data_IF_193977357424
#
_entry.id   IF_193977357424
#
_cell.length_a   1.000
_cell.length_b   1.000
_cell.length_c   1.000
_cell.angle_alpha   90.00
_cell.angle_beta   90.00
_cell.angle_gamma   90.00
#
_symmetry.space_group_name_H-M   'P 1'
#
loop_
_entity.id
_entity.type
_entity.pdbx_description
1 polymer ?
#
# COMPACT_ATOMS: atom_id res chain seq x y z
N UNK A 1 16.83 10.34 -8.82
CA UNK A 1 17.16 11.84 -8.24
C UNK A 1 18.25 12.04 -7.06
N UNK A 2 19.30 12.43 -6.89
CA UNK A 2 19.96 12.40 -5.29
C UNK A 2 20.02 14.32 -4.99
N UNK A 3 19.47 14.07 -3.88
CA UNK A 3 19.59 15.81 -3.43
C UNK A 3 20.84 15.77 -2.50
N UNK A 4 21.64 16.79 -3.00
CA UNK A 4 23.01 17.05 -2.70
C UNK A 4 23.18 18.12 -1.72
N UNK A 5 22.23 19.26 -1.65
CA UNK A 5 22.23 20.51 -0.97
C UNK A 5 21.62 20.68 0.14
N UNK A 6 22.25 21.39 1.07
CA UNK A 6 22.58 21.50 2.37
C UNK A 6 20.69 22.39 2.81
N UNK A 7 20.46 23.00 1.83
CA UNK A 7 18.79 23.75 2.16
C UNK A 7 17.52 23.49 1.71
N UNK A 8 17.63 22.32 0.80
CA UNK A 8 16.29 21.97 -0.24
C UNK A 8 16.20 20.50 0.21
N UNK A 9 16.21 20.14 1.33
CA UNK A 9 16.08 18.66 1.97
C UNK A 9 14.72 18.61 2.73
N UNK A 10 14.67 19.93 3.69
CA UNK A 10 13.64 19.94 3.96
C UNK A 10 12.30 20.73 3.62
N UNK A 11 13.36 22.15 2.64
CA UNK A 11 11.90 22.37 1.73
C UNK A 11 11.22 21.93 0.65
N UNK A 12 12.40 20.95 -0.21
CA UNK A 12 11.63 20.05 -1.12
C UNK A 12 10.86 18.90 -0.91
N UNK A 13 10.68 18.60 0.08
CA UNK A 13 9.90 17.47 0.44
C UNK A 13 8.41 18.56 0.93
N UNK A 14 8.51 19.96 1.09
CA UNK A 14 7.70 20.60 1.71
C UNK A 14 6.68 21.58 0.47
N UNK A 15 7.48 21.54 -0.53
CA UNK A 15 7.29 22.44 -1.24
C UNK A 15 6.64 22.21 -2.57
N UNK A 16 7.10 20.66 -3.05
CA UNK A 16 6.47 19.81 -3.87
C UNK A 16 5.60 18.82 -3.75
N UNK A 17 4.28 18.92 -4.62
CA UNK A 17 3.00 17.99 -4.30
C UNK A 17 3.58 16.53 -4.76
N UNK A 18 4.75 16.12 -5.36
CA UNK A 18 5.04 14.88 -5.77
C UNK A 18 5.25 14.11 -4.76
N UNK A 19 4.60 12.93 -4.44
CA UNK A 19 4.54 11.81 -4.25
C UNK A 19 5.56 10.73 -4.49
N UNK A 20 6.71 10.60 -3.43
CA UNK A 20 7.91 9.71 -3.72
C UNK A 20 7.47 8.03 -3.73
N UNK A 21 7.73 7.17 -4.53
CA UNK A 21 7.70 6.21 -3.96
C UNK A 21 8.62 4.83 -3.32
N UNK A 22 9.94 5.22 -3.47
CA UNK A 22 11.20 5.15 -3.11
C UNK A 22 11.84 6.14 -2.42
N UNK A 23 12.49 6.17 -1.49
CA UNK A 23 13.62 7.02 -1.29
C UNK A 23 14.74 6.23 -0.30
N UNK A 24 16.05 7.00 -0.71
CA UNK A 24 17.33 6.34 -0.01
C UNK A 24 17.75 7.95 0.49
N UNK A 25 18.01 7.29 1.80
CA UNK A 25 18.07 8.38 2.91
C UNK A 25 19.19 7.98 3.50
N UNK A 26 20.34 9.05 3.95
CA UNK A 26 21.54 9.13 4.75
C UNK A 26 21.06 9.66 5.90
N UNK A 27 21.68 8.67 7.11
CA UNK A 27 20.73 9.05 8.77
C UNK A 27 21.82 10.44 9.06
N UNK A 28 22.52 10.61 8.66
CA UNK A 28 23.87 12.03 8.89
C UNK A 28 23.57 12.51 7.66
N UNK A 29 22.86 13.68 7.90
CA UNK A 29 22.89 14.77 6.69
C UNK A 29 23.12 16.55 7.27
N UNK A 30 23.77 16.96 7.22
CA UNK A 30 24.20 18.31 7.92
C UNK A 30 23.12 19.24 8.25
N UNK A 31 22.39 19.52 8.22
CA UNK A 31 20.97 20.02 8.75
C UNK A 31 19.67 19.47 9.56
N UNK A 32 19.88 18.19 9.13
CA UNK A 32 18.85 17.32 9.35
C UNK A 32 19.17 16.18 9.62
N UNK A 33 18.16 15.27 10.69
CA UNK A 33 18.29 13.76 10.72
C UNK A 33 17.27 13.23 10.05
N UNK A 34 18.37 11.87 8.60
CA UNK A 34 17.81 11.13 7.81
C UNK A 34 16.25 10.37 8.42
N UNK A 35 16.55 10.08 9.96
CA UNK A 35 15.23 9.28 10.35
C UNK A 35 13.96 10.14 10.85
N UNK A 36 14.27 11.43 10.76
CA UNK A 36 13.46 12.63 10.67
C UNK A 36 12.48 12.69 9.81
N UNK A 37 13.40 12.83 8.35
CA UNK A 37 12.86 12.74 7.34
C UNK A 37 12.15 11.64 6.66
N UNK A 38 12.32 10.77 7.40
CA UNK A 38 11.82 9.45 6.90
C UNK A 38 10.52 9.21 7.99
N UNK A 39 10.51 9.62 8.87
CA UNK A 39 9.14 9.40 9.72
C UNK A 39 8.05 10.58 8.83
N UNK A 40 8.87 11.58 7.95
CA UNK A 40 7.55 12.86 7.50
C UNK A 40 7.43 12.17 5.97
N UNK A 41 8.60 11.46 5.68
CA UNK A 41 7.88 10.82 4.37
C UNK A 41 6.83 9.66 4.71
N UNK A 42 7.22 8.53 5.77
CA UNK A 42 5.82 7.89 6.18
C UNK A 42 4.89 8.56 6.43
N UNK A 43 4.78 9.85 6.64
CA UNK A 43 3.68 10.43 7.09
C UNK A 43 2.71 11.15 5.70
N UNK A 44 3.48 11.77 4.99
CA UNK A 44 3.06 11.71 3.51
C UNK A 44 3.21 11.02 2.62
N UNK A 45 2.97 9.92 2.84
CA UNK A 45 2.70 8.46 2.10
C UNK A 45 3.15 7.57 2.71
N UNK A 46 2.45 6.51 3.48
CA UNK A 46 2.36 5.23 4.46
C UNK A 46 3.19 4.54 3.48
N UNK A 47 2.83 3.90 2.00
CA UNK A 47 3.14 3.27 1.37
C UNK A 47 5.11 3.67 0.88
N UNK A 48 5.54 4.50 1.28
CA UNK A 48 6.71 5.02 0.51
C UNK A 48 7.94 3.95 0.93
N UNK A 49 8.94 3.15 0.23
CA UNK A 49 9.63 2.13 0.51
C UNK A 49 10.84 3.19 1.16
N UNK A 50 11.36 3.00 2.25
CA UNK A 50 12.69 4.18 2.40
C UNK A 50 13.94 2.80 3.19
N UNK A 51 14.48 3.28 2.13
CA UNK A 51 15.97 2.54 2.51
C UNK A 51 16.79 3.56 3.21
N UNK A 52 17.52 2.86 3.91
CA UNK A 52 18.60 3.55 5.02
C UNK A 52 19.97 3.08 4.42
N UNK A 53 20.90 4.37 4.09
CA UNK A 53 22.29 4.28 3.95
C UNK A 53 23.06 4.69 5.61
N UNK A 54 23.69 4.17 6.03
CA UNK A 54 24.53 5.02 7.19
C UNK A 54 25.86 4.34 7.33
N UNK A 55 26.34 5.05 8.17
CA UNK A 55 27.76 4.82 8.34
C UNK A 55 27.84 4.21 10.22
N UNK A 56 26.64 4.33 10.69
CA UNK A 56 26.04 3.74 12.02
C UNK A 56 24.95 2.81 12.12
N UNK A 57 25.22 1.87 13.12
CA UNK A 57 24.71 0.79 13.60
C UNK A 57 23.57 1.23 14.52
N UNK A 58 24.25 2.21 15.22
CA UNK A 58 23.24 2.96 16.21
C UNK A 58 21.82 3.48 16.06
N UNK A 59 21.63 3.67 14.95
CA UNK A 59 20.61 3.91 14.49
C UNK A 59 19.50 2.83 14.06
N UNK A 60 19.98 1.47 14.04
CA UNK A 60 19.00 0.65 13.29
C UNK A 60 17.68 0.69 14.11
N UNK A 61 17.66 0.52 16.20
CA UNK A 61 16.82 0.35 16.28
C UNK A 61 15.47 1.55 16.19
N UNK A 62 15.75 2.56 15.97
CA UNK A 62 15.31 3.80 15.49
C UNK A 62 14.48 3.48 14.16
N UNK A 63 15.71 2.91 12.69
CA UNK A 63 15.00 3.11 11.69
C UNK A 63 14.00 1.72 11.65
N UNK A 64 13.89 0.74 12.38
CA UNK A 64 13.36 -0.60 12.62
C UNK A 64 11.77 -0.07 12.74
N UNK A 65 11.71 0.84 13.86
CA UNK A 65 10.43 2.07 14.20
C UNK A 65 9.57 2.38 13.48
N UNK A 66 10.11 2.98 12.21
CA UNK A 66 10.16 3.31 10.91
C UNK A 66 9.52 3.09 9.99
N UNK A 67 9.64 1.35 10.34
CA UNK A 67 9.56 0.63 9.51
C UNK A 67 10.27 0.47 7.61
N UNK A 68 11.23 0.75 7.92
CA UNK A 68 12.32 1.04 6.67
C UNK A 68 12.06 -0.33 6.21
N UNK A 69 12.40 -0.43 4.70
CA UNK A 69 12.30 -1.54 3.87
C UNK A 69 14.03 -2.19 4.16
N UNK A 70 14.60 -1.65 3.93
CA UNK A 70 16.30 -1.86 4.18
C UNK A 70 16.85 -0.72 5.04
N UNK A 71 18.01 -1.10 5.69
CA UNK A 71 19.13 -1.04 6.53
C UNK A 71 20.42 -1.22 5.54
N UNK A 72 21.64 -0.19 5.23
CA UNK A 72 22.14 -0.41 4.86
C UNK A 72 23.94 0.30 5.35
N UNK A 73 24.80 -0.58 5.60
CA UNK A 73 26.23 0.41 5.91
C UNK A 73 26.75 0.99 4.51
N UNK A 74 27.42 1.94 5.27
CA UNK A 74 28.87 2.24 4.36
C UNK A 74 29.73 1.93 4.95
N UNK A 75 30.94 1.46 3.94
CA UNK A 75 30.92 2.24 2.66
C UNK A 75 30.06 0.91 1.59
N UNK A 76 29.37 1.84 1.02
CA UNK A 76 28.26 0.42 -0.35
C UNK A 76 29.10 -0.33 -0.64
N UNK A 77 28.39 -1.72 -0.64
CA UNK A 77 28.86 -2.46 -1.09
C UNK A 77 27.45 -2.69 -2.50
N UNK A 78 27.90 -2.29 -3.54
CA UNK A 78 27.35 -2.05 -4.95
C UNK A 78 26.48 -3.75 -5.66
N UNK A 79 27.28 -5.08 -5.24
CA UNK A 79 26.20 -5.98 -5.39
C UNK A 79 24.93 -5.41 -4.31
N UNK A 80 25.19 -6.15 -2.87
CA UNK A 80 23.93 -6.06 -1.50
C UNK A 80 23.16 -4.48 -2.15
N UNK A 81 23.82 -3.16 -2.47
CA UNK A 81 22.74 -2.46 -2.95
C UNK A 81 22.30 -2.59 -3.58
N UNK A 82 22.46 -3.47 -4.79
CA UNK A 82 21.66 -3.52 -6.03
C UNK A 82 20.68 -4.92 -6.42
N UNK A 83 20.96 -5.50 -5.53
CA UNK A 83 20.33 -6.50 -5.04
C UNK A 83 19.01 -5.98 -4.04
N UNK A 84 19.05 -5.15 -2.84
CA UNK A 84 18.15 -4.34 -2.36
C UNK A 84 17.21 -4.23 -2.68
N UNK A 85 18.06 -3.03 -3.90
CA UNK A 85 17.06 -2.11 -4.77
C UNK A 85 15.70 -2.71 -5.78
N UNK A 86 16.83 -3.92 -6.07
CA UNK A 86 15.74 -4.21 -7.21
C UNK A 86 14.70 -5.17 -6.44
N UNK A 87 14.76 -5.72 -4.94
CA UNK A 87 13.83 -5.88 -4.55
C UNK A 87 12.45 -4.88 -4.03
N UNK A 88 13.50 -3.71 -3.29
CA UNK A 88 12.66 -2.74 -3.20
C UNK A 88 11.58 -2.37 -4.74
N UNK A 89 12.15 -2.45 -5.51
CA UNK A 89 11.40 -1.89 -6.94
C UNK A 89 10.61 -3.39 -7.38
N UNK A 90 10.59 -4.16 -6.87
CA UNK A 90 9.62 -5.80 -6.86
C UNK A 90 8.62 -5.51 -6.02
N UNK A 91 9.07 -5.30 -4.91
CA UNK A 91 7.86 -4.45 -3.73
C UNK A 91 6.76 -3.83 -4.08
N UNK A 92 7.74 -2.33 -4.50
CA UNK A 92 6.63 -1.55 -5.06
C UNK A 92 6.04 -1.84 -6.29
N UNK A 93 6.47 -2.59 -7.35
CA UNK A 93 5.38 -3.32 -8.47
C UNK A 93 4.12 -3.73 -8.08
N UNK A 94 4.40 -4.61 -6.73
CA UNK A 94 3.76 -5.50 -6.35
C UNK A 94 2.53 -4.78 -5.75
N UNK A 95 3.03 -3.69 -4.76
CA UNK A 95 1.98 -2.60 -3.99
C UNK A 95 1.31 -1.65 -4.66
N UNK A 96 2.18 -0.69 -5.96
CA UNK A 96 1.60 -0.13 -6.77
C UNK A 96 0.63 -0.38 -7.95
N UNK A 97 0.27 -2.13 -8.11
CA UNK A 97 -0.25 -2.13 -9.33
C UNK A 97 -1.43 -1.06 -9.57
N UNK A 98 -2.09 -1.25 -10.90
CA UNK A 98 -3.27 -0.29 -10.96
C UNK A 98 -4.11 -0.88 -12.35
N UNK A 99 -5.40 -0.71 -12.06
CA UNK A 99 -6.33 -0.89 -13.13
C UNK A 99 -6.54 0.36 -14.25
N UNK A 100 -7.14 0.18 -14.63
CA UNK A 100 -7.63 1.03 -16.19
C UNK A 100 -9.50 1.19 -15.99
N UNK A 101 -9.81 1.98 -15.62
CA UNK A 101 -11.26 1.39 -15.31
C UNK A 101 -11.94 2.37 -16.71
N UNK A 102 -12.77 2.15 -18.00
CA UNK A 102 -13.27 2.77 -18.88
C UNK A 102 -14.41 2.60 -18.65
N UNK A 103 -15.49 4.20 -18.74
CA UNK A 103 -16.59 4.54 -18.28
C UNK A 103 -16.81 5.82 -19.63
N UNK A 104 -17.62 5.43 -20.73
CA UNK A 104 -18.23 6.34 -21.30
C UNK A 104 -16.90 6.97 -21.71
N UNK A 105 -16.29 7.85 -22.42
CA UNK A 105 -15.37 8.52 -23.06
C UNK A 105 -14.05 9.03 -21.59
N UNK A 106 -14.34 8.38 -20.57
CA UNK A 106 -13.06 8.79 -19.59
C UNK A 106 -13.00 7.41 -19.08
N UNK A 107 -10.93 7.38 -18.66
CA UNK A 107 -10.26 6.50 -18.64
C UNK A 107 -10.31 6.80 -17.09
N UNK A 108 -10.06 5.85 -16.17
CA UNK A 108 -9.57 6.38 -14.95
C UNK A 108 -8.42 5.49 -14.21
N UNK A 109 -7.41 5.82 -13.77
CA UNK A 109 -6.39 4.73 -13.22
C UNK A 109 -6.49 4.04 -11.89
N UNK A 110 -6.81 3.37 -11.16
CA UNK A 110 -6.82 3.08 -10.07
C UNK A 110 -6.26 2.19 -9.54
N UNK A 111 -5.56 2.53 -8.35
CA UNK A 111 -4.23 2.05 -7.64
C UNK A 111 -4.94 0.77 -7.17
N UNK A 112 -4.33 -0.28 -7.42
CA UNK A 112 -5.45 -1.70 -6.19
C UNK A 112 -5.54 -1.62 -4.79
N UNK A 113 -4.22 -1.00 -4.24
CA UNK A 113 -4.19 -0.74 -2.47
C UNK A 113 -5.54 0.67 -2.10
N UNK A 114 -5.81 1.20 -3.32
CA UNK A 114 -6.99 2.05 -2.94
C UNK A 114 -8.58 1.52 -2.78
N UNK A 115 -8.27 -0.23 -3.27
CA UNK A 115 -9.65 -0.67 -3.61
C UNK A 115 -10.13 -1.39 -2.16
N UNK A 116 -11.40 -0.97 -1.48
CA UNK A 116 -11.77 -1.56 -0.61
C UNK A 116 -12.20 -2.62 -1.07
N UNK A 117 -13.26 -2.58 -1.98
CA UNK A 117 -14.36 -3.89 -2.43
C UNK A 117 -14.65 -3.61 -3.62
N UNK A 118 -15.29 -4.37 -4.08
CA UNK A 118 -15.98 -4.56 -5.70
C UNK A 118 -17.07 -5.25 -5.54
N UNK A 119 -18.09 -4.43 -5.72
CA UNK A 119 -19.68 -5.01 -5.46
C UNK A 119 -20.56 -5.59 -6.75
N UNK A 120 -21.01 -7.02 -6.62
CA UNK A 120 -21.45 -7.37 -7.93
C UNK A 120 -23.10 -6.36 -8.07
N UNK A 121 -22.98 -5.52 -9.22
CA UNK A 121 -23.95 -4.83 -9.28
C UNK A 121 -24.90 -5.65 -10.78
N UNK A 122 -26.53 -5.04 -10.86
CA UNK A 122 -26.95 -5.93 -12.17
C UNK A 122 -26.45 -5.58 -13.78
N UNK A 123 -26.00 -4.61 -14.04
CA UNK A 123 -25.07 -4.23 -15.03
C UNK A 123 -23.61 -4.33 -15.21
N UNK A 124 -22.78 -4.90 -14.19
CA UNK A 124 -21.51 -4.76 -14.25
C UNK A 124 -20.97 -4.93 -12.56
N UNK A 125 -19.77 -4.13 -11.92
CA UNK A 125 -19.27 -4.02 -10.31
C UNK A 125 -19.73 -2.57 -10.53
N UNK A 126 -19.36 -2.29 -9.17
CA UNK A 126 -18.97 -0.97 -8.38
C UNK A 126 -18.13 -1.23 -7.96
N UNK A 127 -16.58 -0.30 -8.07
CA UNK A 127 -15.57 -0.79 -7.44
C UNK A 127 -15.17 0.56 -6.61
N UNK A 128 -15.36 0.16 -5.36
CA UNK A 128 -15.15 1.32 -3.93
C UNK A 128 -13.99 1.67 -3.56
N UNK A 129 -13.80 2.92 -3.97
CA UNK A 129 -12.18 3.08 -3.53
C UNK A 129 -12.45 3.96 -1.82
N UNK A 130 -10.78 4.20 -1.62
CA UNK A 130 -10.69 4.93 -0.72
C UNK A 130 -11.34 6.63 -0.53
N UNK A 131 -11.41 6.86 -2.09
CA UNK A 131 -11.68 8.09 -2.24
C UNK A 131 -12.96 8.85 -3.37
N UNK A 132 -13.60 7.86 -3.83
CA UNK A 132 -14.65 7.83 -4.76
C UNK A 132 -15.16 6.29 -5.16
N UNK A 133 -16.10 6.08 -5.89
CA UNK A 133 -16.43 4.81 -6.56
C UNK A 133 -16.99 4.65 -7.96
N UNK A 134 -16.41 3.65 -8.63
CA UNK A 134 -16.68 3.70 -9.99
C UNK A 134 -17.25 2.50 -10.53
N UNK A 135 -18.49 2.79 -11.52
CA UNK A 135 -19.32 2.41 -11.73
C UNK A 135 -18.78 1.25 -13.42
N UNK A 136 -18.82 0.53 -13.16
CA UNK A 136 -17.82 -0.43 -14.09
C UNK A 136 -19.10 -1.45 -14.94
N UNK A 137 -18.70 -1.56 -16.19
CA UNK A 137 -19.59 -2.77 -17.14
C UNK A 137 -19.54 -4.59 -16.94
N UNK A 138 -17.79 -4.50 -16.32
CA UNK A 138 -16.93 -5.63 -16.33
C UNK A 138 -18.15 -6.46 -14.88
N UNK A 139 -17.55 -7.91 -14.59
CA UNK A 139 -18.37 -8.40 -13.27
C UNK A 139 -17.20 -8.38 -12.74
N UNK A 140 -17.36 -9.29 -11.38
CA UNK A 140 -16.62 -8.75 -10.22
C UNK A 140 -15.23 -10.33 -10.50
N UNK A 141 -15.96 -11.17 -11.31
CA UNK A 141 -15.26 -11.68 -11.50
C UNK A 141 -13.84 -11.50 -12.26
N UNK A 142 -14.66 -10.80 -13.54
CA UNK A 142 -13.30 -10.30 -14.46
C UNK A 142 -12.03 -9.23 -14.11
N UNK A 143 -12.95 -8.61 -12.69
CA UNK A 143 -12.04 -7.77 -11.79
C UNK A 143 -10.72 -8.45 -10.93
N UNK A 144 -11.09 -9.47 -10.76
CA UNK A 144 -10.80 -10.24 -9.77
C UNK A 144 -9.26 -11.14 -10.75
N UNK A 145 -9.69 -11.17 -11.76
CA UNK A 145 -8.49 -12.12 -12.90
C UNK A 145 -7.49 -10.64 -13.10
N UNK A 146 -8.26 -9.30 -13.55
CA UNK A 146 -7.71 -8.61 -14.07
C UNK A 146 -6.20 -7.86 -12.76
N UNK A 147 -7.13 -7.70 -11.94
CA UNK A 147 -6.37 -7.65 -10.58
C UNK A 147 -5.00 -8.34 -9.90
N UNK A 148 -5.54 -9.57 -10.03
CA UNK A 148 -4.81 -10.82 -10.51
C UNK A 148 -3.69 -10.99 -8.82
N UNK A 149 -4.27 -10.55 -7.47
CA UNK A 149 -3.47 -10.21 -6.25
C UNK A 149 -4.48 -11.41 -5.44
N UNK A 150 -4.85 -12.92 -5.54
CA UNK A 150 -5.78 -13.52 -4.78
C UNK A 150 -5.32 -13.67 -3.36
N UNK A 151 -4.07 -13.38 -3.03
CA UNK A 151 -3.67 -12.72 -1.70
C UNK A 151 -3.89 -11.42 -0.96
N UNK A 152 -4.38 -10.54 -1.48
CA UNK A 152 -5.02 -9.07 -1.23
C UNK A 152 -6.38 -9.08 -1.51
N UNK A 153 -7.10 -9.78 -2.29
CA UNK A 153 -8.30 -9.89 -2.81
C UNK A 153 -9.47 -11.25 -2.58
N UNK A 154 -10.18 -11.14 -1.25
CA UNK A 154 -10.93 -12.37 -1.33
C UNK A 154 -12.14 -12.28 -1.19
N UNK A 155 -12.93 -13.23 -1.80
CA UNK A 155 -14.68 -13.20 -1.90
C UNK A 155 -15.18 -13.52 -0.46
N UNK A 156 -15.83 -12.77 -0.24
CA UNK A 156 -16.34 -12.50 1.33
C UNK A 156 -17.95 -13.19 1.32
N UNK A 157 -18.26 -12.59 0.08
CA UNK A 157 -19.92 -12.87 -0.32
C UNK A 157 -20.79 -13.47 -1.60
N UNK A 158 -21.42 -13.74 -2.08
CA UNK A 158 -21.25 -13.75 -3.63
C UNK A 158 -21.10 -12.58 -4.40
N UNK A 159 -21.94 -11.30 -4.19
CA UNK A 159 -21.50 -9.82 -4.02
C UNK A 159 -20.78 -9.21 -4.13
N UNK A 160 -19.86 -9.65 -3.18
CA UNK A 160 -18.10 -8.79 -2.64
C UNK A 160 -16.95 -9.73 -2.98
N UNK A 161 -15.86 -8.86 -3.12
CA UNK A 161 -15.13 -9.11 -3.39
C UNK A 161 -14.03 -7.93 -2.42
N UNK A 162 -13.57 -8.25 -0.94
CA UNK A 162 -13.07 -7.64 -0.47
C UNK A 162 -11.53 -7.49 -0.59
N UNK A 163 -10.68 -6.72 -0.51
CA UNK A 163 -9.48 -6.15 -0.35
C UNK A 163 -8.97 -6.17 1.24
N UNK A 164 -8.53 -7.06 1.42
CA UNK A 164 -7.61 -7.04 3.06
C UNK A 164 -6.57 -6.62 3.10
N UNK A 165 -6.02 -5.54 2.49
CA UNK A 165 -5.32 -4.58 2.64
C UNK A 165 -5.86 -3.19 3.94
N UNK A 166 -6.91 -3.17 3.02
CA UNK A 166 -7.38 -1.97 4.06
C UNK A 166 -8.54 -2.61 5.20
N UNK A 167 -8.61 -3.60 4.88
CA UNK A 167 -9.54 -4.02 6.21
C UNK A 167 -9.09 -3.75 8.14
N UNK A 168 -10.26 -3.08 8.74
CA UNK A 168 -9.41 -2.82 10.15
C UNK A 168 -9.89 -4.18 11.01
N UNK A 169 -10.86 -3.92 10.85
CA UNK A 169 -11.95 -5.26 11.85
C UNK A 169 -13.29 -5.82 10.63
N UNK A 170 -13.84 -6.67 11.59
CA UNK A 170 -14.71 -7.66 10.99
C UNK A 170 -15.37 -8.26 11.57
N UNK A 171 -16.45 -8.90 11.51
CA UNK A 171 -17.48 -9.99 12.40
C UNK A 171 -18.04 -11.02 11.43
N UNK A 172 -19.13 -11.71 12.00
CA UNK A 172 -19.74 -12.71 11.09
C UNK A 172 -20.17 -12.07 9.91
N UNK A 173 -20.50 -10.73 9.61
CA UNK A 173 -21.38 -10.15 9.07
C UNK A 173 -20.89 -8.82 7.95
N UNK A 174 -19.87 -8.20 8.95
CA UNK A 174 -19.81 -6.88 8.47
C UNK A 174 -18.17 -6.51 8.67
N UNK A 175 -18.07 -5.82 7.76
CA UNK A 175 -16.29 -5.58 7.77
C UNK A 175 -16.32 -3.94 7.77
N UNK A 176 -15.31 -3.44 8.48
CA UNK A 176 -14.86 -2.02 8.80
C UNK A 176 -13.82 -2.09 7.65
N UNK A 177 -13.27 -0.97 7.44
CA UNK A 177 -12.45 -0.31 5.94
C UNK A 177 -11.86 0.67 6.81
N UNK A 178 -10.53 0.80 6.26
CA UNK A 178 -9.46 1.82 6.53
C UNK A 178 -9.83 3.40 5.75
N UNK A 179 -10.24 4.63 6.35
CA UNK A 179 -11.01 5.48 5.00
C UNK A 179 -11.09 6.48 6.51
N UNK A 180 -11.20 7.82 5.64
CA UNK A 180 -11.18 9.11 6.24
C UNK A 180 -13.22 8.85 7.11
N UNK A 181 -13.66 8.63 7.04
CA UNK A 181 -14.76 8.37 7.73
C UNK A 181 -15.06 6.05 7.66
N UNK A 182 -14.86 6.01 9.01
CA UNK A 182 -14.61 4.38 9.03
C UNK A 182 -16.02 3.60 8.33
N UNK A 183 -15.72 3.23 7.42
CA UNK A 183 -16.88 2.76 6.29
C UNK A 183 -17.08 1.14 7.07
N UNK A 184 -18.33 1.45 7.86
CA UNK A 184 -18.58 0.17 7.86
C UNK A 184 -19.46 -0.49 6.70
N UNK A 185 -19.14 -2.20 6.14
CA UNK A 185 -19.87 -2.50 5.40
C UNK A 185 -20.77 -3.01 6.30
N UNK A 186 -22.14 -3.40 6.19
CA UNK A 186 -22.87 -4.54 6.88
C UNK A 186 -23.34 -5.59 5.89
N UNK A 187 -23.74 -7.02 6.33
CA UNK A 187 -23.97 -7.71 5.63
C UNK A 187 -23.17 -8.41 4.75
N UNK A 188 -22.05 -7.83 4.48
CA UNK A 188 -21.14 -8.39 3.32
C UNK A 188 -19.92 -9.88 3.40
N UNK A 189 -20.53 -10.32 4.76
CA UNK A 189 -19.98 -11.67 4.82
C UNK A 189 -20.87 -12.92 5.15
N UNK A 190 -21.45 -13.85 4.20
CA UNK A 190 -21.94 -14.96 4.18
C UNK A 190 -20.98 -16.26 4.98
N UNK A 191 -22.06 -16.51 5.64
CA UNK A 191 -21.85 -17.65 6.84
C UNK A 191 -21.11 -18.27 6.06
N UNK A 192 -21.46 -18.79 4.77
CA UNK A 192 -20.47 -20.08 4.48
C UNK A 192 -19.43 -19.41 3.70
N UNK A 193 -19.00 -18.07 3.61
CA UNK A 193 -17.32 -18.01 3.56
C UNK A 193 -17.00 -17.17 4.74
N UNK A 194 -17.01 -16.99 5.85
CA UNK A 194 -16.86 -16.35 7.34
C UNK A 194 -15.40 -17.61 7.56
N UNK A 195 -15.27 -18.51 7.35
CA UNK A 195 -14.28 -18.82 7.73
C UNK A 195 -13.09 -19.34 6.95
N UNK A 196 -13.18 -19.32 5.76
CA UNK A 196 -12.50 -18.85 4.59
C UNK A 196 -11.83 -17.42 4.50
N UNK A 197 -12.71 -16.78 4.58
CA UNK A 197 -12.35 -15.08 5.16
C UNK A 197 -11.62 -14.80 5.88
N UNK A 198 -11.96 -15.29 7.01
CA UNK A 198 -11.25 -15.39 8.36
C UNK A 198 -9.86 -15.53 8.10
N UNK A 199 -9.40 -17.07 7.44
CA UNK A 199 -8.28 -17.94 7.28
C UNK A 199 -7.40 -16.85 6.61
N UNK A 200 -8.02 -16.75 5.28
CA UNK A 200 -7.47 -15.78 4.14
C UNK A 200 -7.09 -14.27 5.17
N UNK A 201 -7.58 -13.74 5.93
CA UNK A 201 -7.50 -12.65 6.51
C UNK A 201 -5.84 -12.82 7.65
N UNK A 202 -6.11 -13.79 8.59
CA UNK A 202 -4.88 -14.36 9.25
C UNK A 202 -3.74 -14.58 8.24
N UNK A 203 -3.70 -15.27 6.98
CA UNK A 203 -2.48 -15.97 6.34
C UNK A 203 -1.96 -14.48 5.89
N UNK A 204 -3.08 -13.49 5.45
CA UNK A 204 -2.48 -12.26 5.18
C UNK A 204 -1.67 -11.35 5.76
N UNK A 205 -1.94 -11.25 6.89
CA UNK A 205 -1.70 -10.51 8.31
C UNK A 205 -0.38 -10.93 8.79
N UNK A 206 -0.05 -12.28 8.37
CA UNK A 206 1.16 -12.80 8.94
C UNK A 206 0.47 -13.49 10.20
N UNK A 207 -0.43 -13.74 10.88
CA UNK A 207 -1.01 -13.57 12.18
C UNK A 207 -0.57 -15.47 12.55
N UNK A 208 0.12 -16.03 13.33
CA UNK A 208 0.19 -16.85 14.16
C UNK A 208 -1.18 -17.20 14.91
N UNK A 209 -1.93 -18.19 14.70
CA UNK A 209 -2.88 -18.60 15.42
C UNK A 209 -2.59 -19.66 16.92
#
# INVERSE_FOLDING_TARGET
MCIRDRRTCGDFIFKEKHSYDIAIVDVQMPAVNGLEVSERLKQLNPDIIIMILTSYPAYLDSAMKIQVFRYLSKPIDTERFNRNFLEAVDYYKKISKSIIIEKYDEIFTVKTRDILYIENRKHGSLIVTKYKSYETNKKPAEWYEIINQPNCFVQSHKSYIVNLQNVINFDKSSITFQGANENLMEHCISQRKYAEFKKAFFDFAGGIV
#
